data_IF_189807289872
#
_entry.id   IF_189807289872
#
_cell.length_a   1.000
_cell.length_b   1.000
_cell.length_c   1.000
_cell.angle_alpha   90.00
_cell.angle_beta   90.00
_cell.angle_gamma   90.00
#
_symmetry.space_group_name_H-M   'P 1'
#
loop_
_entity.id
_entity.type
_entity.pdbx_description
1 polymer ?
#
# COMPACT_ATOMS: atom_id res chain seq x y z
N UNK A 1 6.96 2.90 17.94
CA UNK A 1 8.13 2.80 16.37
C UNK A 1 7.12 2.42 15.75
N UNK A 2 6.81 3.36 14.77
CA UNK A 2 5.92 3.44 13.28
C UNK A 2 7.16 2.60 12.47
N UNK A 3 6.45 0.88 12.23
CA UNK A 3 7.02 0.05 11.31
C UNK A 3 6.29 0.72 10.02
N UNK A 4 6.86 1.87 9.04
CA UNK A 4 7.12 2.07 7.98
C UNK A 4 6.92 1.14 7.42
N UNK A 5 5.40 0.88 6.17
CA UNK A 5 5.13 -0.17 5.56
C UNK A 5 5.82 -0.04 4.29
N UNK A 6 6.72 -1.27 3.41
CA UNK A 6 6.90 -0.89 2.43
C UNK A 6 6.07 -1.26 1.47
N UNK A 7 5.29 -0.32 0.98
CA UNK A 7 4.13 -0.85 -0.03
C UNK A 7 4.30 -1.30 -1.13
N UNK A 8 5.18 -0.79 -1.97
CA UNK A 8 6.33 -1.35 -3.19
C UNK A 8 6.43 -2.82 -2.79
N UNK A 9 7.18 -3.11 -2.23
CA UNK A 9 7.35 -4.60 -1.78
C UNK A 9 6.12 -5.74 -1.38
N UNK A 10 5.14 -5.03 -0.60
CA UNK A 10 4.26 -5.41 -0.32
C UNK A 10 2.74 -6.17 -1.42
N UNK A 11 2.96 -4.79 -2.48
CA UNK A 11 2.32 -4.79 -3.66
C UNK A 11 2.92 -5.98 -4.59
N UNK A 12 3.85 -6.28 -4.80
CA UNK A 12 4.76 -7.45 -5.42
C UNK A 12 5.10 -8.77 -4.59
N UNK A 13 5.21 -8.45 -3.56
CA UNK A 13 4.74 -9.99 -3.07
C UNK A 13 2.91 -10.72 -3.13
N UNK A 14 2.19 -9.88 -3.30
CA UNK A 14 0.57 -10.06 -3.39
C UNK A 14 0.35 -10.48 -4.93
N UNK A 15 1.91 -9.79 -6.10
CA UNK A 15 2.11 -10.32 -7.64
C UNK A 15 0.81 -8.97 -8.09
N UNK A 16 0.60 -7.85 -7.57
CA UNK A 16 -0.57 -6.72 -8.34
C UNK A 16 0.61 -5.75 -8.78
N UNK A 17 -0.22 -5.16 -9.21
CA UNK A 17 -0.27 -4.05 -10.13
C UNK A 17 -0.80 -2.89 -9.32
N UNK A 18 0.40 -1.32 -10.01
CA UNK A 18 0.19 -0.15 -9.17
C UNK A 18 -1.71 -0.04 -8.90
N UNK A 19 -1.99 -0.54 -10.62
CA UNK A 19 -3.27 -0.16 -10.84
C UNK A 19 -4.57 -0.93 -9.56
N UNK A 20 -4.15 -2.22 -9.26
CA UNK A 20 -4.70 -3.21 -9.15
C UNK A 20 -4.64 -2.46 -6.98
N UNK A 21 -3.53 -2.10 -6.96
CA UNK A 21 -3.45 -1.91 -5.57
C UNK A 21 -4.74 -0.81 -5.53
N UNK A 22 -4.33 0.45 -6.49
CA UNK A 22 -5.03 1.48 -6.21
C UNK A 22 -6.60 1.21 -6.10
N UNK A 23 -7.41 0.41 -6.75
CA UNK A 23 -8.63 0.01 -6.84
C UNK A 23 -8.93 -0.60 -5.78
N UNK A 24 -7.81 -1.24 -5.11
CA UNK A 24 -7.92 -2.05 -4.03
C UNK A 24 -8.36 -0.65 -2.52
N UNK A 25 -7.32 -0.07 -2.26
CA UNK A 25 -7.58 1.25 -1.83
C UNK A 25 -8.78 2.38 -2.08
N UNK A 26 -9.13 2.65 -3.03
CA UNK A 26 -10.29 3.37 -3.71
C UNK A 26 -9.66 4.48 -3.74
N UNK A 27 -8.18 4.56 -4.26
CA UNK A 27 -7.37 5.63 -4.77
C UNK A 27 -6.53 6.02 -6.21
N UNK A 28 -6.74 6.75 -6.51
CA UNK A 28 -6.14 6.85 -7.97
C UNK A 28 -4.52 6.10 -8.16
N UNK A 29 -3.98 5.38 -8.98
CA UNK A 29 -2.76 4.85 -9.76
C UNK A 29 -1.44 6.02 -8.79
N UNK A 30 -1.45 7.34 -9.33
CA UNK A 30 -0.72 8.06 -9.13
C UNK A 30 -0.45 8.61 -7.51
N UNK A 31 -1.57 8.07 -6.90
CA UNK A 31 -1.12 8.52 -5.44
C UNK A 31 -0.46 7.02 -4.93
N UNK A 32 -1.02 5.94 -5.49
CA UNK A 32 -0.11 4.76 -5.16
C UNK A 32 1.26 4.82 -5.52
N UNK A 33 1.49 5.78 -6.81
CA UNK A 33 3.11 6.19 -7.18
C UNK A 33 3.83 6.91 -6.18
N UNK A 34 2.94 7.93 -5.26
CA UNK A 34 3.69 8.89 -4.67
C UNK A 34 3.88 7.67 -3.31
N UNK A 35 2.99 7.38 -2.75
CA UNK A 35 3.21 6.40 -1.40
C UNK A 35 4.64 5.79 -1.81
N UNK A 36 4.49 5.05 -2.72
CA UNK A 36 5.34 3.84 -3.40
C UNK A 36 7.34 4.87 -2.85
N UNK A 37 6.85 6.04 -3.73
CA UNK A 37 8.43 6.82 -3.47
C UNK A 37 8.23 7.61 -2.55
N UNK A 38 7.62 7.50 -1.32
CA UNK A 38 8.22 8.15 -0.16
C UNK A 38 7.60 9.51 -0.42
N UNK A 39 6.59 10.07 -1.21
CA UNK A 39 6.31 11.51 -1.38
C UNK A 39 4.99 11.90 -0.63
N UNK A 40 4.63 10.87 -0.22
CA UNK A 40 3.20 11.31 0.99
C UNK A 40 3.24 10.48 2.01
N UNK A 41 2.97 11.04 3.31
CA UNK A 41 2.56 10.19 4.61
C UNK A 41 1.14 9.52 4.73
N UNK A 42 1.19 8.45 4.24
CA UNK A 42 -0.18 7.38 4.41
C UNK A 42 -0.65 7.63 5.70
N UNK A 43 -1.95 7.95 5.96
CA UNK A 43 -2.36 7.96 6.98
C UNK A 43 -4.27 7.93 6.99
N UNK A 44 -4.92 7.78 8.19
CA UNK A 44 -6.27 7.37 8.21
C UNK A 44 -6.22 6.09 7.37
N UNK A 45 -7.62 6.31 7.03
CA UNK A 45 -7.89 4.71 6.26
C UNK A 45 -7.24 4.12 5.12
N UNK A 46 -6.58 4.11 4.69
CA UNK A 46 -5.41 3.78 3.72
C UNK A 46 -4.67 2.72 4.60
N UNK A 47 -4.08 4.07 5.57
CA UNK A 47 -3.26 3.08 6.64
C UNK A 47 -3.66 1.53 7.19
N UNK A 48 -4.87 1.84 7.61
CA UNK A 48 -5.62 0.56 7.86
C UNK A 48 -5.55 -0.77 6.42
N UNK A 49 -6.13 -0.32 6.27
CA UNK A 49 -5.90 -1.15 4.83
C UNK A 49 -4.57 -1.58 4.35
N UNK A 50 -3.53 -0.96 4.51
CA UNK A 50 -2.29 -1.61 4.29
C UNK A 50 -1.84 -2.64 5.58
N UNK A 51 -2.47 -1.87 6.07
CA UNK A 51 -1.78 -3.04 7.67
C UNK A 51 -2.67 -4.18 7.06
N UNK A 52 -4.29 -4.57 6.89
CA UNK A 52 -4.56 -5.49 6.87
C UNK A 52 -3.72 -6.16 5.51
N UNK A 53 -3.81 -5.43 4.99
CA UNK A 53 -3.31 -6.40 3.33
C UNK A 53 -1.33 -7.24 3.60
N UNK A 54 -0.85 -6.28 4.80
CA UNK A 54 0.60 -6.50 5.17
C UNK A 54 0.31 -8.53 5.72
N UNK A 55 -0.93 -8.34 6.94
CA UNK A 55 -1.12 -9.74 7.51
C UNK A 55 -1.34 -10.61 6.57
N UNK A 56 -2.68 -10.75 5.52
CA UNK A 56 -2.89 -11.15 4.59
C UNK A 56 -1.45 -11.84 3.77
N UNK A 57 -0.41 -11.04 3.52
CA UNK A 57 0.75 -11.38 2.80
C UNK A 57 1.45 -12.29 3.86
N UNK A 58 1.80 -12.10 4.79
CA UNK A 58 2.70 -12.85 5.95
C UNK A 58 2.14 -14.09 5.34
N UNK A 59 0.97 -14.49 5.63
CA UNK A 59 0.55 -15.99 5.42
C UNK A 59 0.84 -16.78 4.55
#
# INVERSE_FOLDING_TARGET
MERSIDIRTLRERLNWTQDRLADYLGVDRSTVSRMENGQHRVSGPVDRLLAVLRQEAAE
#
